data_IF_860232895063
#
_entry.id   IF_860232895063
#
_cell.length_a   1.000
_cell.length_b   1.000
_cell.length_c   1.000
_cell.angle_alpha   90.00
_cell.angle_beta   90.00
_cell.angle_gamma   90.00
#
_symmetry.space_group_name_H-M   'P 1'
#
loop_
_entity.id
_entity.type
_entity.pdbx_description
1 polymer ?
#
# COMPACT_ATOMS: atom_id res chain seq x y z
N UNK A 1 21.09 -67.02 -42.00
CA UNK A 1 22.75 -66.34 -41.91
C UNK A 1 23.04 -64.86 -42.85
N UNK A 2 23.77 -63.76 -41.68
CA UNK A 2 23.67 -62.43 -42.73
C UNK A 2 22.75 -61.44 -42.50
N UNK A 3 22.64 -60.85 -41.30
CA UNK A 3 22.29 -59.59 -41.30
C UNK A 3 22.58 -58.40 -42.69
N UNK A 4 21.52 -57.69 -42.66
CA UNK A 4 22.18 -56.21 -43.18
C UNK A 4 21.15 -54.76 -42.97
N UNK A 5 22.00 -53.93 -42.52
CA UNK A 5 21.55 -52.69 -41.90
C UNK A 5 20.77 -51.84 -42.73
N UNK A 6 19.74 -51.25 -42.46
CA UNK A 6 18.77 -49.93 -42.91
C UNK A 6 19.38 -49.13 -42.64
N UNK A 7 19.83 -48.23 -43.06
CA UNK A 7 19.93 -46.69 -43.08
C UNK A 7 19.10 -45.89 -42.90
N UNK A 8 18.50 -45.39 -42.15
CA UNK A 8 17.53 -43.97 -41.94
C UNK A 8 17.84 -42.74 -42.50
N UNK A 9 17.90 -42.08 -43.50
CA UNK A 9 18.02 -40.46 -43.50
C UNK A 9 16.94 -39.54 -42.97
N UNK A 10 16.73 -39.06 -42.02
CA UNK A 10 15.85 -38.12 -41.28
C UNK A 10 15.96 -37.00 -42.37
N UNK A 11 15.28 -36.41 -42.64
CA UNK A 11 14.71 -34.84 -42.75
C UNK A 11 14.66 -34.43 -41.72
N UNK A 12 15.28 -32.92 -41.77
CA UNK A 12 14.44 -31.94 -40.61
C UNK A 12 13.99 -31.27 -41.39
N UNK A 13 12.75 -31.05 -41.24
CA UNK A 13 11.47 -29.94 -41.31
C UNK A 13 11.99 -29.27 -40.33
N UNK A 14 12.79 -28.21 -41.07
CA UNK A 14 13.04 -26.72 -39.98
C UNK A 14 11.39 -25.98 -39.90
N UNK A 15 10.83 -26.34 -38.71
CA UNK A 15 9.53 -25.32 -38.07
C UNK A 15 10.29 -24.30 -37.61
N UNK A 16 10.52 -23.05 -38.11
CA UNK A 16 10.68 -21.60 -37.10
C UNK A 16 9.18 -21.28 -36.39
N UNK A 17 9.28 -22.06 -34.83
CA UNK A 17 8.79 -21.01 -34.17
C UNK A 17 9.34 -19.90 -33.61
N UNK A 18 8.79 -18.95 -33.77
CA UNK A 18 8.87 -17.36 -33.34
C UNK A 18 8.52 -17.59 -31.81
N UNK A 19 9.99 -17.30 -31.19
CA UNK A 19 10.20 -16.99 -30.03
C UNK A 19 9.68 -15.82 -29.24
N UNK A 20 8.21 -16.24 -29.29
CA UNK A 20 7.69 -15.51 -27.92
C UNK A 20 8.50 -15.53 -26.65
N UNK A 21 9.24 -14.18 -25.76
CA UNK A 21 9.81 -13.95 -24.42
C UNK A 21 9.53 -15.40 -23.45
N UNK A 22 10.42 -16.03 -23.43
CA UNK A 22 10.18 -17.25 -22.05
C UNK A 22 11.02 -16.98 -20.67
N UNK A 23 11.50 -15.61 -20.53
CA UNK A 23 12.17 -15.53 -19.46
C UNK A 23 11.95 -14.94 -18.39
N UNK A 24 10.61 -15.05 -18.21
CA UNK A 24 9.82 -14.86 -17.32
C UNK A 24 9.49 -16.23 -16.10
N UNK A 25 9.92 -17.32 -16.48
CA UNK A 25 9.27 -18.27 -15.74
C UNK A 25 10.91 -19.35 -15.38
N UNK A 26 12.06 -18.75 -15.15
CA UNK A 26 13.10 -19.67 -14.58
C UNK A 26 13.62 -18.92 -13.20
N UNK A 27 13.32 -19.59 -11.89
CA UNK A 27 14.07 -18.76 -10.57
C UNK A 27 15.47 -19.02 -10.94
N UNK A 28 15.69 -17.98 -11.33
CA UNK A 28 17.15 -17.60 -11.29
C UNK A 28 18.06 -17.69 -10.41
N UNK A 29 19.52 -18.23 -10.38
CA UNK A 29 19.80 -18.89 -8.99
C UNK A 29 20.57 -17.41 -8.60
N UNK A 30 19.76 -16.60 -7.06
CA UNK A 30 20.45 -15.67 -6.37
C UNK A 30 20.93 -15.86 -5.09
N UNK A 31 22.08 -15.55 -4.99
CA UNK A 31 23.33 -15.43 -4.22
C UNK A 31 22.39 -14.71 -3.20
N UNK A 32 22.53 -14.94 -1.69
CA UNK A 32 22.40 -14.28 -0.56
C UNK A 32 23.48 -12.63 -0.95
N UNK A 33 23.40 -11.55 -1.08
CA UNK A 33 23.80 -10.25 -1.16
C UNK A 33 23.92 -9.89 0.36
N UNK A 34 25.41 -9.62 0.74
CA UNK A 34 25.52 -9.29 2.43
C UNK A 34 25.45 -7.60 2.63
N UNK A 35 26.02 -7.09 1.42
CA UNK A 35 25.33 -5.20 1.72
C UNK A 35 25.56 -5.06 -0.48
N UNK A 36 24.77 -3.78 0.25
CA UNK A 36 24.55 -3.50 -1.40
C UNK A 36 25.25 -2.57 -2.00
N UNK A 37 26.78 -2.49 -1.12
CA UNK A 37 27.73 -2.10 -1.63
C UNK A 37 28.96 -3.32 -2.74
N UNK A 38 28.26 -4.80 -2.26
CA UNK A 38 28.90 -5.53 -4.14
C UNK A 38 28.20 -5.41 -4.96
N UNK A 39 27.06 -4.65 -5.08
CA UNK A 39 26.07 -4.34 -6.00
C UNK A 39 26.59 -2.93 -7.28
N UNK A 40 27.98 -2.81 -7.46
CA UNK A 40 28.15 -1.12 -7.88
C UNK A 40 27.75 -1.11 -8.89
N UNK A 41 26.95 0.21 -9.45
CA UNK A 41 26.38 0.66 -10.66
C UNK A 41 24.92 0.94 -11.01
N UNK A 42 23.94 1.36 -12.08
CA UNK A 42 23.19 2.05 -12.11
C UNK A 42 22.05 0.96 -12.12
N UNK A 43 21.03 0.85 -11.19
CA UNK A 43 20.25 -0.33 -11.31
C UNK A 43 18.25 0.34 -11.82
N UNK A 44 17.86 -0.02 -12.43
CA UNK A 44 16.54 -0.05 -12.67
C UNK A 44 15.34 -0.75 -11.66
N UNK A 45 14.61 -0.09 -10.79
CA UNK A 45 13.33 -1.11 -10.39
C UNK A 45 12.40 -0.74 -11.27
N UNK A 46 11.68 -2.36 -11.26
CA UNK A 46 10.28 -2.56 -11.83
C UNK A 46 9.48 -2.34 -11.18
N UNK A 47 8.39 -1.34 -12.10
CA UNK A 47 7.08 -1.36 -11.60
C UNK A 47 7.56 -0.11 -10.67
N UNK A 48 8.49 0.71 -10.44
CA UNK A 48 8.11 1.69 -9.72
C UNK A 48 8.87 2.66 -9.99
N UNK A 49 9.16 3.69 -11.18
CA UNK A 49 9.88 4.40 -11.38
C UNK A 49 11.09 5.33 -11.19
N UNK A 50 11.79 4.23 -10.30
CA UNK A 50 13.02 4.08 -9.36
C UNK A 50 14.50 3.59 -10.20
N UNK A 51 15.30 4.85 -10.29
CA UNK A 51 16.67 4.10 -10.59
C UNK A 51 17.76 4.22 -9.17
N UNK A 52 18.39 3.74 -9.12
CA UNK A 52 19.29 3.96 -8.07
C UNK A 52 20.61 3.85 -8.16
N UNK A 53 21.93 4.46 -8.11
CA UNK A 53 23.45 4.59 -8.51
C UNK A 53 24.08 4.49 -7.74
N UNK A 54 25.05 3.17 -6.86
CA UNK A 54 25.27 2.54 -6.10
C UNK A 54 26.76 2.81 -6.48
N UNK A 55 27.39 3.55 -5.62
CA UNK A 55 28.57 3.75 -5.73
C UNK A 55 29.82 4.06 -4.69
N UNK A 56 30.70 4.81 -4.57
CA UNK A 56 31.76 4.45 -3.30
C UNK A 56 31.46 5.55 -2.07
N UNK A 57 30.77 4.08 -1.27
CA UNK A 57 30.14 4.05 0.17
C UNK A 57 28.71 5.08 -0.01
N UNK A 58 28.16 5.36 -1.32
CA UNK A 58 26.67 5.97 -1.41
C UNK A 58 26.06 5.41 -2.48
N UNK A 59 24.33 5.17 -2.28
CA UNK A 59 23.75 5.17 -2.83
C UNK A 59 22.65 6.43 -3.03
N UNK A 60 22.28 6.42 -4.04
CA UNK A 60 21.85 8.27 -4.63
C UNK A 60 20.42 7.35 -5.86
N UNK A 61 19.10 7.82 -5.16
CA UNK A 61 17.92 7.51 -5.90
C UNK A 61 17.60 8.49 -6.83
N UNK A 62 16.47 8.50 -7.54
CA UNK A 62 16.45 8.91 -8.81
C UNK A 62 15.11 8.53 -8.98
N UNK A 63 14.28 9.34 -9.44
CA UNK A 63 13.18 8.94 -9.92
C UNK A 63 12.79 9.35 -11.48
N UNK A 64 12.38 8.70 -11.70
CA UNK A 64 12.41 8.80 -13.70
C UNK A 64 11.17 8.71 -14.35
N UNK A 65 10.58 9.44 -15.06
CA UNK A 65 9.56 8.73 -16.31
C UNK A 65 10.55 8.68 -17.54
N UNK A 66 9.26 8.82 -18.57
CA UNK A 66 10.12 8.65 -19.89
C UNK A 66 10.71 10.13 -20.37
N UNK A 67 10.33 11.31 -19.58
CA UNK A 67 10.45 12.43 -20.00
C UNK A 67 11.46 13.18 -19.01
N UNK A 68 11.22 12.15 -17.69
CA UNK A 68 12.28 13.27 -16.44
C UNK A 68 12.89 12.30 -15.81
N UNK A 69 14.27 13.06 -15.53
CA UNK A 69 15.22 11.86 -13.94
C UNK A 69 15.34 13.13 -13.17
N UNK A 70 14.98 12.41 -11.70
CA UNK A 70 15.10 13.56 -10.96
C UNK A 70 15.83 13.27 -9.68
N UNK A 71 16.92 13.36 -9.35
CA UNK A 71 17.82 12.92 -8.35
C UNK A 71 17.19 13.30 -6.75
N UNK A 72 16.87 12.58 -5.87
CA UNK A 72 15.91 12.67 -4.51
C UNK A 72 16.96 13.04 -3.72
N UNK A 73 17.32 11.46 -3.11
CA UNK A 73 18.18 11.01 -1.60
C UNK A 73 18.92 10.72 -1.86
N UNK A 74 20.59 10.97 -1.49
CA UNK A 74 21.65 10.05 -1.16
C UNK A 74 21.44 9.65 0.12
N UNK A 75 21.82 8.55 0.34
CA UNK A 75 22.65 7.32 1.48
C UNK A 75 23.58 6.94 1.82
N UNK A 76 24.22 6.72 2.76
CA UNK A 76 25.43 5.93 3.04
C UNK A 76 24.85 4.18 2.95
N UNK A 77 25.94 3.50 2.29
CA UNK A 77 25.43 1.86 2.06
C UNK A 77 25.05 1.61 3.56
N UNK A 78 25.79 1.96 4.54
CA UNK A 78 24.67 1.32 5.74
C UNK A 78 23.71 1.86 5.83
N UNK A 79 22.78 2.81 6.06
CA UNK A 79 21.52 3.48 6.42
C UNK A 79 21.04 2.68 5.35
N UNK A 80 21.14 2.07 3.88
CA UNK A 80 20.56 1.60 3.00
C UNK A 80 20.15 -0.19 3.90
N UNK A 81 21.70 -0.80 4.12
CA UNK A 81 21.35 -2.03 4.64
C UNK A 81 20.71 -2.44 5.23
N UNK A 82 20.56 -1.03 6.94
CA UNK A 82 19.81 -1.55 7.76
C UNK A 82 18.11 -0.98 7.86
N UNK A 83 17.73 -0.32 6.20
CA UNK A 83 16.21 -0.78 5.99
C UNK A 83 16.34 -1.49 5.05
N UNK A 84 16.66 -2.50 5.20
CA UNK A 84 16.27 -3.64 4.66
C UNK A 84 16.78 -5.26 5.32
N UNK A 85 16.12 -6.33 5.01
CA UNK A 85 15.88 -7.62 5.81
C UNK A 85 16.84 -8.37 5.00
N UNK A 86 16.82 -8.72 3.33
CA UNK A 86 17.69 -9.18 3.48
C UNK A 86 17.71 -9.06 1.96
N UNK A 87 18.84 -9.11 0.79
CA UNK A 87 19.42 -8.89 -0.25
C UNK A 87 19.86 -10.28 -1.22
N UNK A 88 19.36 -10.51 -2.23
CA UNK A 88 19.49 -11.34 -2.95
C UNK A 88 19.77 -11.12 -4.69
N UNK A 89 20.81 -11.76 -5.03
CA UNK A 89 20.91 -11.04 -6.29
C UNK A 89 22.43 -11.71 -7.37
N UNK A 90 22.76 -11.32 -7.89
CA UNK A 90 24.18 -10.91 -8.92
C UNK A 90 24.44 -9.74 -9.83
N UNK A 91 25.63 -9.78 -10.49
CA UNK A 91 26.08 -8.60 -11.20
C UNK A 91 24.73 -8.38 -12.64
N UNK A 92 23.64 -8.89 -12.54
CA UNK A 92 22.25 -8.14 -13.90
C UNK A 92 21.21 -7.99 -13.15
N UNK A 93 20.75 -8.27 -12.10
CA UNK A 93 19.64 -8.43 -11.12
C UNK A 93 20.29 -8.39 -9.49
N UNK A 94 19.12 -7.72 -8.70
CA UNK A 94 19.05 -8.05 -7.46
C UNK A 94 17.61 -7.59 -6.62
N UNK A 95 16.99 -8.65 -6.13
CA UNK A 95 16.43 -8.25 -5.00
C UNK A 95 16.60 -7.66 -3.44
N UNK A 96 15.38 -6.72 -3.46
CA UNK A 96 15.91 -6.66 -2.00
C UNK A 96 14.35 -6.72 -0.84
N UNK A 97 14.58 -7.07 0.19
CA UNK A 97 13.33 -7.11 0.79
C UNK A 97 13.14 -6.12 1.81
N UNK A 98 12.01 -5.33 2.00
CA UNK A 98 11.54 -4.21 3.05
C UNK A 98 11.32 -4.99 3.96
N UNK A 99 11.44 -3.93 5.17
CA UNK A 99 11.34 -4.62 6.73
C UNK A 99 10.01 -4.94 6.85
N UNK A 100 9.71 -5.99 7.28
CA UNK A 100 8.37 -6.65 7.37
C UNK A 100 8.10 -7.47 6.55
N UNK A 101 8.85 -8.22 5.72
CA UNK A 101 8.81 -9.44 5.28
C UNK A 101 8.17 -9.18 3.66
N UNK A 102 6.68 -8.56 3.39
CA UNK A 102 5.77 -8.67 2.36
C UNK A 102 6.29 -7.67 1.43
N UNK A 103 7.01 -6.77 1.01
CA UNK A 103 7.45 -5.85 -0.40
C UNK A 103 9.18 -6.75 -0.43
N UNK A 104 8.82 -7.52 -1.81
CA UNK A 104 10.33 -7.51 -2.96
C UNK A 104 10.15 -6.77 -3.28
N UNK A 105 10.93 -5.81 -3.70
CA UNK A 105 11.55 -4.72 -5.00
C UNK A 105 12.73 -5.59 -5.72
N UNK A 106 11.98 -5.50 -7.18
CA UNK A 106 13.48 -5.96 -7.95
C UNK A 106 14.16 -4.91 -8.30
N UNK A 107 15.26 -5.37 -9.02
CA UNK A 107 16.31 -4.07 -9.84
C UNK A 107 17.02 -5.04 -10.69
N UNK A 108 16.99 -4.47 -11.91
CA UNK A 108 17.72 -4.98 -12.96
C UNK A 108 18.48 -4.22 -13.56
N UNK A 109 20.36 -4.15 -13.53
CA UNK A 109 21.06 -3.61 -13.96
C UNK A 109 20.98 -3.05 -15.24
N UNK A 110 20.91 -1.43 -15.02
CA UNK A 110 21.11 -0.21 -16.10
C UNK A 110 22.08 -0.08 -16.92
N UNK A 111 22.76 0.08 -17.69
CA UNK A 111 23.57 0.83 -18.50
C UNK A 111 24.47 1.79 -18.06
N UNK A 112 24.02 3.23 -18.09
CA UNK A 112 24.18 4.26 -17.53
C UNK A 112 23.19 4.77 -16.63
N UNK A 113 23.24 6.12 -16.08
CA UNK A 113 22.29 7.18 -15.37
C UNK A 113 21.40 7.69 -16.91
N UNK A 114 20.28 8.20 -17.03
CA UNK A 114 19.58 9.19 -18.02
C UNK A 114 21.19 10.25 -17.83
N UNK A 115 20.90 11.08 -19.07
CA UNK A 115 21.90 11.93 -19.25
C UNK A 115 21.30 13.49 -18.92
N UNK A 116 19.88 13.24 -18.36
CA UNK A 116 19.13 14.07 -18.11
C UNK A 116 18.82 14.70 -16.42
N UNK A 117 19.29 13.53 -15.69
CA UNK A 117 19.50 13.84 -14.30
C UNK A 117 20.07 15.10 -13.82
N UNK A 118 19.18 15.61 -12.77
CA UNK A 118 19.00 16.63 -12.24
C UNK A 118 18.49 16.83 -10.59
N UNK A 119 19.42 17.40 -9.74
CA UNK A 119 18.45 17.30 -8.30
C UNK A 119 17.13 18.13 -8.74
N UNK A 120 16.09 17.34 -7.45
CA UNK A 120 14.98 18.14 -7.39
C UNK A 120 14.74 19.75 -7.36
N UNK A 121 13.84 20.06 -8.09
CA UNK A 121 13.67 21.89 -7.67
C UNK A 121 14.74 22.45 -8.58
N UNK A 122 15.51 21.90 -9.57
CA UNK A 122 16.32 22.31 -10.66
C UNK A 122 15.41 22.96 -11.98
N UNK A 123 14.26 21.89 -12.43
CA UNK A 123 13.22 21.93 -13.45
C UNK A 123 11.78 23.40 -12.98
N UNK A 124 11.72 24.43 -13.07
CA UNK A 124 10.58 24.93 -12.52
C UNK A 124 9.86 25.04 -13.51
N UNK A 125 10.17 25.20 -15.02
CA UNK A 125 9.00 25.81 -15.61
C UNK A 125 7.47 24.88 -15.41
N UNK A 126 6.31 25.04 -15.59
CA UNK A 126 5.17 24.55 -16.03
C UNK A 126 5.06 23.40 -16.23
N UNK A 127 5.10 23.69 -17.94
CA UNK A 127 4.99 22.47 -18.90
C UNK A 127 5.64 21.55 -18.34
N UNK A 128 7.12 21.39 -18.37
CA UNK A 128 8.07 20.24 -17.85
C UNK A 128 7.47 19.36 -16.65
N UNK A 129 7.43 20.39 -15.81
CA UNK A 129 6.67 19.77 -14.60
C UNK A 129 5.26 18.76 -14.72
N UNK A 130 4.18 19.50 -15.62
CA UNK A 130 3.32 19.12 -16.00
C UNK A 130 3.30 17.60 -17.00
N UNK A 131 4.03 17.82 -18.04
CA UNK A 131 4.77 16.73 -18.59
C UNK A 131 4.82 15.87 -18.11
N UNK A 132 6.45 15.56 -16.93
CA UNK A 132 6.31 14.79 -15.97
C UNK A 132 5.45 14.27 -14.86
N UNK A 133 4.52 14.74 -14.77
CA UNK A 133 2.90 14.56 -13.58
C UNK A 133 2.58 12.98 -14.66
N UNK A 134 2.13 13.81 -15.95
CA UNK A 134 1.47 13.29 -16.96
C UNK A 134 2.09 11.48 -17.13
N UNK A 135 3.24 11.60 -17.44
CA UNK A 135 4.18 10.33 -17.60
C UNK A 135 4.08 9.85 -16.90
N UNK A 136 4.61 10.01 -15.19
CA UNK A 136 4.23 9.23 -14.08
C UNK A 136 2.94 8.05 -14.28
N UNK A 137 1.58 9.03 -14.19
CA UNK A 137 0.57 8.62 -14.26
C UNK A 137 0.85 7.73 -15.19
N UNK A 138 0.71 7.66 -16.62
CA UNK A 138 0.44 6.90 -17.61
C UNK A 138 1.32 5.57 -17.90
N UNK A 139 2.87 5.44 -17.38
CA UNK A 139 3.24 4.60 -17.12
C UNK A 139 3.15 3.51 -15.74
N UNK A 140 2.59 4.53 -14.66
CA UNK A 140 2.50 3.87 -13.65
C UNK A 140 1.47 3.48 -13.04
N UNK A 141 0.12 4.42 -13.50
CA UNK A 141 -1.10 4.31 -12.15
C UNK A 141 -2.00 2.89 -13.34
N UNK A 142 -2.19 2.55 -11.92
CA UNK A 142 -2.89 0.85 -12.25
C UNK A 142 -4.67 0.93 -12.88
N UNK A 143 -5.16 1.77 -13.00
CA UNK A 143 -6.99 2.26 -12.86
C UNK A 143 -7.26 3.08 -13.44
N UNK A 144 -6.62 3.22 -14.81
CA UNK A 144 -7.38 3.94 -15.43
C UNK A 144 -8.64 3.51 -16.02
N UNK A 145 -8.66 2.35 -16.38
CA UNK A 145 -9.78 1.59 -17.50
C UNK A 145 -10.69 0.85 -16.42
N UNK A 146 -10.29 0.40 -15.02
CA UNK A 146 -11.60 0.67 -13.81
C UNK A 146 -12.24 1.81 -13.31
N UNK A 147 -11.88 3.08 -13.75
CA UNK A 147 -12.40 4.31 -13.93
C UNK A 147 -12.72 5.10 -14.54
N UNK A 148 -12.75 4.19 -16.07
CA UNK A 148 -13.19 5.05 -17.54
C UNK A 148 -12.42 5.84 -18.08
N UNK A 149 -11.36 6.32 -17.33
CA UNK A 149 -10.30 7.36 -17.77
C UNK A 149 -9.55 7.32 -18.98
N UNK A 150 -9.92 8.12 -20.42
CA UNK A 150 -8.87 8.22 -21.57
C UNK A 150 -7.81 9.03 -21.23
N UNK A 151 -6.71 8.87 -20.35
CA UNK A 151 -5.37 9.33 -19.73
C UNK A 151 -5.46 10.42 -21.22
N UNK A 152 -4.54 9.83 -22.21
CA UNK A 152 -4.21 10.40 -23.31
C UNK A 152 -5.46 11.71 -23.74
N UNK A 153 -6.51 11.72 -23.72
CA UNK A 153 -7.64 12.99 -23.34
C UNK A 153 -7.26 13.78 -22.54
N UNK A 154 -6.96 13.76 -21.22
CA UNK A 154 -6.75 14.51 -20.36
C UNK A 154 -5.48 15.42 -20.93
N UNK A 155 -4.46 14.76 -21.69
CA UNK A 155 -3.19 15.48 -21.80
C UNK A 155 -4.02 16.48 -22.83
N UNK A 156 -4.58 15.93 -23.93
CA UNK A 156 -4.82 17.16 -24.92
C UNK A 156 -5.81 17.93 -24.51
N UNK A 157 -6.39 18.04 -23.72
CA UNK A 157 -7.76 18.95 -23.02
C UNK A 157 -6.86 20.30 -22.04
N UNK A 158 -6.01 19.62 -20.88
CA UNK A 158 -4.85 20.37 -20.51
C UNK A 158 -3.85 20.99 -21.60
N UNK A 159 -3.85 20.53 -22.81
CA UNK A 159 -2.60 21.38 -23.79
C UNK A 159 -3.05 22.82 -23.83
N UNK A 160 -1.66 23.72 -23.84
CA UNK A 160 -1.83 25.07 -23.88
C UNK A 160 -2.40 25.79 -22.79
N UNK A 161 -3.04 24.80 -22.03
CA UNK A 161 -3.43 25.68 -20.35
C UNK A 161 -2.01 26.32 -19.80
N UNK A 162 -0.95 25.83 -20.49
CA UNK A 162 0.63 26.39 -19.25
C UNK A 162 1.46 26.68 -20.19
N UNK A 163 2.13 27.82 -19.77
CA UNK A 163 3.40 28.84 -20.31
C UNK A 163 4.56 28.39 -19.59
N UNK A 164 5.76 28.77 -20.07
CA UNK A 164 6.75 28.57 -19.50
C UNK A 164 7.08 30.10 -18.14
N UNK A 165 6.28 31.05 -18.22
CA UNK A 165 6.15 31.63 -17.64
C UNK A 165 4.99 31.37 -16.68
N UNK A 166 4.35 30.46 -16.40
CA UNK A 166 2.98 30.21 -15.67
C UNK A 166 3.68 30.04 -14.24
N UNK A 167 3.03 30.30 -13.05
CA UNK A 167 2.98 30.43 -11.52
C UNK A 167 2.72 29.14 -11.41
N UNK A 168 3.64 28.82 -9.81
CA UNK A 168 3.17 27.23 -9.37
C UNK A 168 1.31 27.41 -8.84
N UNK A 169 0.94 28.27 -8.83
CA UNK A 169 -0.61 28.12 -8.42
C UNK A 169 -1.16 27.91 -10.05
N UNK A 170 -0.59 28.78 -10.46
CA UNK A 170 -1.45 27.57 -12.12
C UNK A 170 -1.47 26.45 -12.69
N UNK A 171 0.43 26.17 -12.22
CA UNK A 171 0.40 24.72 -12.70
C UNK A 171 -0.35 23.93 -11.65
N UNK A 172 -0.47 24.03 -10.55
CA UNK A 172 -0.91 23.16 -9.39
C UNK A 172 -2.93 22.95 -9.45
N UNK A 173 -3.31 24.35 -10.16
CA UNK A 173 -4.41 24.09 -10.52
C UNK A 173 -5.05 23.19 -11.80
N UNK A 174 -4.35 23.18 -12.53
CA UNK A 174 -3.83 22.35 -13.70
C UNK A 174 -3.78 20.95 -13.44
N UNK A 175 -2.82 20.71 -12.48
CA UNK A 175 -2.36 19.25 -11.69
C UNK A 175 -3.74 19.17 -11.01
N UNK A 176 -4.42 19.72 -10.41
CA UNK A 176 -5.99 19.03 -9.88
C UNK A 176 -6.72 18.93 -10.53
N UNK A 177 -6.87 19.79 -11.75
CA UNK A 177 -7.95 19.38 -12.62
C UNK A 177 -7.64 17.79 -13.50
N UNK A 178 -6.26 17.81 -13.45
CA UNK A 178 -6.08 16.62 -13.95
C UNK A 178 -6.83 15.08 -13.29
N UNK A 179 -6.08 15.42 -11.93
CA UNK A 179 -6.24 13.84 -11.16
C UNK A 179 -7.77 14.19 -9.97
N UNK A 180 -8.45 14.79 -10.37
CA UNK A 180 -9.67 15.15 -9.70
C UNK A 180 -10.73 13.86 -10.53
N UNK A 181 -10.62 13.81 -11.62
CA UNK A 181 -11.26 12.83 -12.76
C UNK A 181 -11.52 11.28 -11.61
N UNK A 182 -10.18 11.08 -11.68
CA UNK A 182 -9.31 9.66 -10.69
C UNK A 182 -10.33 9.29 -9.83
N UNK A 183 -10.67 10.17 -8.93
CA UNK A 183 -11.20 10.15 -7.78
C UNK A 183 -10.80 8.54 -6.71
N UNK A 184 -9.95 8.68 -6.48
CA UNK A 184 -8.30 7.82 -6.11
C UNK A 184 -7.89 8.46 -4.70
N UNK A 185 -8.33 7.80 -3.69
CA UNK A 185 -8.23 8.05 -2.09
C UNK A 185 -6.55 7.82 -1.62
N UNK A 186 -5.83 7.71 -2.59
CA UNK A 186 -4.45 7.14 -2.77
C UNK A 186 -3.73 8.44 -3.79
N UNK A 187 -4.56 9.10 -4.20
CA UNK A 187 -3.91 10.03 -5.59
C UNK A 187 -4.04 11.26 -5.15
N UNK A 188 -2.49 11.53 -4.61
CA UNK A 188 -2.75 13.02 -3.97
C UNK A 188 -1.12 13.94 -4.45
N UNK A 189 -1.17 15.36 -4.45
CA UNK A 189 0.08 15.76 -4.96
C UNK A 189 0.41 17.17 -3.78
N UNK A 190 1.46 17.45 -3.37
CA UNK A 190 2.18 18.37 -2.29
C UNK A 190 3.52 19.11 -2.90
N UNK A 191 3.16 20.56 -2.13
CA UNK A 191 4.47 20.83 -3.40
C UNK A 191 5.82 21.39 -1.60
N UNK A 192 5.51 20.65 -0.54
CA UNK A 192 6.48 20.63 0.33
C UNK A 192 6.09 21.91 1.06
N UNK A 193 4.82 22.41 0.65
CA UNK A 193 4.32 24.41 1.95
C UNK A 193 2.99 23.92 1.63
N UNK A 194 2.05 25.01 1.39
CA UNK A 194 0.50 25.15 1.46
C UNK A 194 -0.25 24.54 0.31
N UNK A 195 0.22 24.16 -0.64
CA UNK A 195 -0.34 23.95 -2.04
C UNK A 195 -0.69 22.01 -2.10
N UNK A 196 -1.74 21.78 -1.29
CA UNK A 196 -2.03 20.20 -1.18
C UNK A 196 -3.32 19.51 -1.67
N UNK A 197 -3.31 18.59 -2.67
CA UNK A 197 -4.57 18.52 -3.22
C UNK A 197 -4.53 16.53 -2.79
N UNK A 198 -5.66 15.79 -2.21
CA UNK A 198 -6.15 14.44 -2.22
C UNK A 198 -7.44 14.05 -3.01
N UNK A 199 -7.25 12.92 -3.96
CA UNK A 199 -8.53 12.45 -4.75
C UNK A 199 -9.54 12.41 -3.99
N UNK A 200 -10.64 11.85 -4.93
CA UNK A 200 -11.75 10.65 -4.50
C UNK A 200 -12.83 11.20 -3.16
N UNK A 201 -13.58 10.43 -2.48
CA UNK A 201 -14.30 11.09 -1.50
C UNK A 201 -13.33 11.43 -0.06
N UNK A 202 -12.15 10.96 0.02
CA UNK A 202 -11.38 11.57 1.26
C UNK A 202 -10.53 13.01 0.98
N UNK A 203 -10.81 13.43 -0.29
CA UNK A 203 -10.42 14.90 -0.45
C UNK A 203 -11.43 15.58 -0.44
N UNK A 204 -12.56 15.40 -0.68
CA UNK A 204 -13.49 16.21 -0.64
C UNK A 204 -14.24 16.41 1.31
N UNK A 205 -13.78 15.49 1.83
CA UNK A 205 -13.80 15.63 3.23
C UNK A 205 -12.95 16.67 3.85
N UNK A 206 -11.93 16.51 3.00
CA UNK A 206 -10.66 16.88 3.34
C UNK A 206 -11.45 18.70 3.11
N UNK A 207 -11.62 18.91 1.68
CA UNK A 207 -12.08 20.31 1.39
C UNK A 207 -13.44 21.36 2.23
N UNK A 208 -14.22 20.17 2.47
CA UNK A 208 -15.33 20.80 3.77
C UNK A 208 -14.86 21.30 4.59
N UNK A 209 -13.65 20.40 5.23
CA UNK A 209 -12.91 20.72 6.51
C UNK A 209 -11.96 22.11 6.51
N UNK A 210 -11.67 22.46 5.41
CA UNK A 210 -11.11 23.23 5.19
C UNK A 210 -11.69 24.79 4.90
N UNK A 211 -12.74 24.54 4.51
CA UNK A 211 -13.98 25.57 4.39
C UNK A 211 -14.81 26.25 5.74
N UNK A 212 -14.67 25.08 6.52
CA UNK A 212 -14.62 25.28 8.29
C UNK A 212 -14.12 25.58 9.34
N UNK A 213 -13.31 25.63 8.59
CA UNK A 213 -11.99 26.56 9.58
C UNK A 213 -11.19 27.13 8.96
N UNK A 214 -11.16 28.78 8.47
CA UNK A 214 -10.44 29.47 8.18
C UNK A 214 -9.36 29.86 8.91
N UNK A 215 -8.30 29.85 7.77
CA UNK A 215 -6.82 30.96 8.79
C UNK A 215 -6.09 29.47 9.57
N UNK A 216 -5.96 28.19 10.15
CA UNK A 216 -5.60 27.65 10.43
C UNK A 216 -4.33 26.67 9.49
N UNK A 217 -2.93 27.10 9.57
CA UNK A 217 -1.81 26.85 9.08
C UNK A 217 -2.09 25.28 8.28
N UNK A 218 -1.64 25.41 7.25
CA UNK A 218 -2.09 24.08 6.79
C UNK A 218 0.38 24.09 6.41
N UNK A 219 0.76 23.61 7.63
CA UNK A 219 1.76 23.30 7.33
C UNK A 219 2.74 21.90 7.64
N UNK A 220 1.83 20.85 8.30
CA UNK A 220 1.67 19.50 7.96
C UNK A 220 0.34 19.06 7.79
N UNK A 221 0.27 18.06 7.62
CA UNK A 221 -1.34 17.31 7.30
C UNK A 221 -1.68 17.19 8.96
N UNK A 222 -2.04 17.50 9.50
CA UNK A 222 -3.09 17.38 10.65
C UNK A 222 -4.58 17.28 9.63
N UNK A 223 -4.51 15.82 8.80
CA UNK A 223 -5.74 15.40 8.47
C UNK A 223 -6.75 15.26 9.06
N UNK A 224 -8.22 15.70 8.44
CA UNK A 224 -9.55 16.40 9.07
C UNK A 224 -10.03 15.09 9.66
N UNK A 225 -9.65 13.94 9.38
CA UNK A 225 -9.84 13.08 9.67
C UNK A 225 -9.51 12.58 11.31
N UNK A 226 -8.43 13.57 12.03
CA UNK A 226 -7.93 13.19 13.03
C UNK A 226 -9.15 13.88 13.92
N UNK A 227 -9.96 14.64 14.17
CA UNK A 227 -10.61 14.57 15.40
C UNK A 227 -11.77 13.41 15.21
N UNK A 228 -12.25 12.98 13.98
CA UNK A 228 -13.12 11.70 13.57
C UNK A 228 -12.32 10.30 14.05
N UNK A 229 -10.78 10.63 14.08
CA UNK A 229 -10.25 9.09 14.52
C UNK A 229 -10.08 9.28 15.94
N UNK A 230 -10.43 10.02 16.47
CA UNK A 230 -10.06 10.58 18.42
C UNK A 230 -11.88 10.42 19.12
N UNK A 231 -12.12 10.90 17.93
CA UNK A 231 -13.55 10.67 18.65
C UNK A 231 -14.50 9.28 18.72
N UNK A 232 -13.93 8.40 17.70
CA UNK A 232 -13.94 7.24 17.01
C UNK A 232 -12.88 6.36 18.34
N UNK A 233 -12.36 6.90 18.32
CA UNK A 233 -11.43 5.84 19.64
C UNK A 233 -11.77 6.19 20.83
N UNK A 234 -12.11 7.60 21.04
CA UNK A 234 -13.45 7.91 22.68
C UNK A 234 -14.57 7.19 22.68
N UNK A 235 -15.30 7.06 22.01
CA UNK A 235 -16.64 6.27 21.68
C UNK A 235 -16.34 4.57 21.74
N UNK A 236 -14.87 3.87 21.13
CA UNK A 236 -14.17 2.62 21.56
C UNK A 236 -14.14 2.37 23.13
N UNK A 237 -13.21 3.11 23.75
CA UNK A 237 -12.88 3.09 24.87
C UNK A 237 -14.25 3.44 25.64
N UNK A 238 -14.68 4.49 25.53
CA UNK A 238 -16.03 5.25 26.75
C UNK A 238 -17.53 4.16 26.73
N UNK A 239 -17.74 4.23 25.10
CA UNK A 239 -18.82 3.31 25.20
C UNK A 239 -19.05 2.00 25.19
N UNK A 240 -18.19 1.49 23.89
CA UNK A 240 -18.16 0.06 23.74
C UNK A 240 -17.49 -1.00 24.40
N UNK A 241 -16.33 -0.38 25.49
CA UNK A 241 -15.82 -0.85 26.43
C UNK A 241 -16.11 -0.39 27.69
N UNK A 242 -17.27 0.37 27.74
CA UNK A 242 -17.66 0.73 28.95
C UNK A 242 -16.70 2.00 30.34
N UNK A 243 -15.51 1.78 29.24
CA UNK A 243 -14.31 2.23 30.18
C UNK A 243 -13.79 1.49 31.15
N UNK A 244 -13.95 -0.23 31.10
CA UNK A 244 -13.41 -1.32 31.94
C UNK A 244 -12.33 -1.87 30.77
N UNK A 245 -11.79 -1.16 29.79
CA UNK A 245 -11.20 -1.70 28.92
C UNK A 245 -9.92 -1.37 28.69
N UNK A 246 -8.55 -2.28 28.36
CA UNK A 246 -7.11 -1.64 28.23
C UNK A 246 -6.96 -1.00 26.51
N UNK A 247 -5.69 -0.40 26.82
CA UNK A 247 -5.04 0.18 25.72
C UNK A 247 -3.53 -0.03 25.31
N UNK A 248 -3.44 -0.22 24.25
CA UNK A 248 -1.94 -0.75 24.63
C UNK A 248 -0.76 0.20 23.84
N UNK A 249 -0.23 0.53 24.16
CA UNK A 249 1.22 1.51 23.40
C UNK A 249 0.82 2.14 22.25
N UNK A 250 0.80 3.46 22.19
CA UNK A 250 0.87 4.66 21.39
C UNK A 250 -1.49 4.39 21.04
N UNK A 251 -1.85 4.33 21.87
CA UNK A 251 -3.35 4.02 21.46
C UNK A 251 -3.68 3.43 20.00
N UNK A 252 -2.91 2.13 19.92
CA UNK A 252 -3.55 1.48 18.45
C UNK A 252 -4.31 0.54 18.56
N UNK A 253 -4.17 0.15 19.39
CA UNK A 253 -4.99 -1.23 20.41
C UNK A 253 -6.07 -1.26 21.42
N UNK A 254 -6.78 -1.67 21.28
CA UNK A 254 -7.82 -1.07 22.45
C UNK A 254 -8.88 -2.49 23.15
N UNK A 255 -8.79 -3.29 23.89
CA UNK A 255 -9.66 -4.80 23.67
C UNK A 255 -9.99 -4.42 25.33
N UNK A 256 -11.36 -5.46 25.67
CA UNK A 256 -11.35 -6.32 27.03
C UNK A 256 -12.79 -6.74 26.29
N UNK A 257 -13.81 -7.13 27.28
CA UNK A 257 -14.67 -7.76 27.44
C UNK A 257 -16.25 -7.46 26.94
N UNK A 258 -16.99 -7.81 25.95
CA UNK A 258 -18.51 -7.72 26.28
C UNK A 258 -19.24 -8.53 26.81
N UNK A 259 -20.62 -8.50 26.70
CA UNK A 259 -21.72 -9.44 27.15
C UNK A 259 -21.51 -10.62 26.79
N UNK A 260 -21.33 -11.60 27.61
CA UNK A 260 -21.85 -13.03 27.66
C UNK A 260 -20.64 -13.51 26.98
N UNK A 261 -19.17 -13.12 27.34
CA UNK A 261 -17.61 -13.91 27.32
C UNK A 261 -17.31 -13.71 25.98
N UNK A 262 -17.97 -12.55 25.30
CA UNK A 262 -17.51 -11.88 24.14
C UNK A 262 -16.43 -11.09 24.02
N UNK A 263 -14.94 -11.88 23.42
CA UNK A 263 -13.38 -10.81 23.87
C UNK A 263 -13.93 -9.32 22.28
N UNK A 264 -13.87 -8.49 22.82
CA UNK A 264 -13.85 -6.92 21.91
C UNK A 264 -11.88 -6.74 21.83
N UNK A 265 -11.42 -6.60 20.43
CA UNK A 265 -9.81 -6.02 19.57
C UNK A 265 -10.84 -4.84 18.90
N UNK A 266 -10.43 -3.82 19.34
CA UNK A 266 -10.40 -2.43 18.30
C UNK A 266 -8.94 -2.24 17.59
N UNK A 267 -8.82 -2.37 16.82
CA UNK A 267 -7.27 -2.02 16.02
C UNK A 267 -7.81 -0.61 15.44
N UNK A 268 -7.23 0.10 16.29
CA UNK A 268 -7.26 1.75 15.60
C UNK A 268 -6.37 2.01 14.48
N UNK A 269 -5.46 1.76 14.63
CA UNK A 269 -4.39 2.21 13.75
C UNK A 269 -3.38 0.93 12.98
N UNK A 270 -2.73 1.12 11.82
CA UNK A 270 -2.27 0.06 11.70
C UNK A 270 -0.52 0.91 11.99
N UNK A 271 -0.55 1.87 12.35
CA UNK A 271 0.57 2.48 12.63
C UNK A 271 1.14 3.15 13.97
N UNK A 272 1.97 3.99 14.12
CA UNK A 272 2.23 4.80 15.46
C UNK A 272 2.28 6.17 15.48
N UNK A 273 1.09 6.99 15.71
CA UNK A 273 0.50 8.18 15.26
C UNK A 273 1.57 9.13 16.10
N UNK A 274 1.23 8.50 17.49
CA UNK A 274 2.12 8.86 18.59
C UNK A 274 3.78 9.02 18.83
N UNK A 275 4.13 7.56 17.94
CA UNK A 275 5.82 7.34 18.56
C UNK A 275 6.82 8.30 17.79
N UNK A 276 6.15 9.02 16.84
CA UNK A 276 6.79 9.87 15.98
C UNK A 276 7.90 8.44 14.66
N UNK A 277 8.70 8.75 13.64
CA UNK A 277 8.92 7.68 12.97
C UNK A 277 10.04 6.12 13.41
N UNK A 278 9.07 5.65 14.35
CA UNK A 278 9.98 4.74 14.78
C UNK A 278 9.78 3.59 13.56
N UNK A 279 11.12 2.79 13.98
CA UNK A 279 11.40 1.94 12.71
C UNK A 279 10.24 0.58 12.90
N UNK A 280 10.45 0.08 11.73
CA UNK A 280 9.11 -1.04 11.42
C UNK A 280 9.46 -1.84 12.72
N UNK A 281 10.71 -2.44 12.22
CA UNK A 281 10.79 -3.75 13.65
C UNK A 281 10.46 -3.27 15.12
N UNK A 282 10.57 -2.39 15.37
CA UNK A 282 10.41 -1.74 16.93
C UNK A 282 8.62 -1.96 16.97
N UNK A 283 8.06 -1.12 15.64
CA UNK A 283 6.56 -1.53 15.79
C UNK A 283 6.35 -2.78 15.77
N UNK A 284 6.92 -3.36 15.08
CA UNK A 284 6.80 -5.13 14.84
C UNK A 284 6.70 -5.77 16.61
N UNK A 285 7.83 -5.40 17.34
CA UNK A 285 8.01 -5.72 18.57
C UNK A 285 6.56 -5.20 19.64
N UNK A 286 6.70 -4.12 19.51
CA UNK A 286 4.99 -3.53 20.54
C UNK A 286 3.87 -4.27 19.77
N UNK A 287 3.58 -4.23 18.88
CA UNK A 287 2.34 -4.47 18.63
C UNK A 287 2.31 -5.80 18.72
N UNK A 288 3.63 -6.68 18.30
CA UNK A 288 3.61 -8.22 18.90
C UNK A 288 3.31 -8.72 20.71
N UNK A 289 3.90 -7.22 21.44
CA UNK A 289 3.58 -7.25 22.84
C UNK A 289 2.46 -7.43 23.42
N UNK A 290 1.49 -6.29 22.86
CA UNK A 290 0.66 -5.62 23.07
C UNK A 290 -0.71 -6.79 22.50
N UNK A 291 -0.50 -7.70 21.26
CA UNK A 291 -1.21 -8.98 21.07
C UNK A 291 -1.16 -9.91 22.20
N UNK A 292 0.12 -10.37 22.74
CA UNK A 292 0.30 -11.15 23.51
C UNK A 292 -0.36 -10.61 24.94
N UNK A 293 -0.76 -9.50 25.19
CA UNK A 293 -1.60 -9.39 25.72
C UNK A 293 -2.98 -9.39 25.56
N UNK A 294 -3.65 -8.74 24.58
CA UNK A 294 -4.83 -9.16 24.29
C UNK A 294 -5.30 -10.86 24.30
N UNK A 295 -4.18 -11.03 23.96
CA UNK A 295 -4.79 -13.15 23.99
C UNK A 295 -4.07 -14.25 25.03
N UNK A 296 -3.83 -12.80 26.12
CA UNK A 296 -3.42 -13.74 27.27
C UNK A 296 -5.23 -13.31 28.27
N UNK A 297 -5.79 -11.90 28.36
CA UNK A 297 -6.66 -11.92 28.95
C UNK A 297 -7.91 -12.17 27.89
N UNK A 298 -7.95 -12.37 26.61
CA UNK A 298 -9.05 -12.70 26.31
C UNK A 298 -8.96 -14.45 25.89
N UNK A 299 -8.03 -15.07 26.23
CA UNK A 299 -7.73 -16.41 26.51
C UNK A 299 -9.09 -17.37 26.56
N UNK A 300 -10.00 -16.92 27.67
CA UNK A 300 -11.22 -17.49 27.58
C UNK A 300 -12.39 -16.93 26.76
N UNK A 301 -11.94 -16.42 26.02
CA UNK A 301 -13.21 -15.73 25.11
C UNK A 301 -13.58 -16.79 24.29
N UNK A 302 -15.27 -16.87 24.12
CA UNK A 302 -15.84 -17.77 23.31
C UNK A 302 -15.27 -17.30 21.60
N UNK A 303 -15.62 -16.22 21.21
CA UNK A 303 -15.20 -15.83 20.23
C UNK A 303 -14.45 -14.16 20.76
N UNK A 304 -13.63 -13.66 19.57
CA UNK A 304 -13.32 -12.20 19.69
C UNK A 304 -14.09 -11.76 18.10
N UNK A 305 -14.76 -10.56 18.51
CA UNK A 305 -15.22 -9.04 17.75
C UNK A 305 -13.37 -8.21 17.65
N UNK A 306 -13.29 -8.43 16.22
CA UNK A 306 -11.88 -7.84 15.89
C UNK A 306 -12.94 -6.19 15.10
N UNK A 307 -12.77 -5.08 15.08
CA UNK A 307 -13.23 -3.60 14.90
C UNK A 307 -12.41 -3.13 14.26
N UNK A 308 -12.50 -2.82 13.05
CA UNK A 308 -11.56 -2.16 12.16
C UNK A 308 -12.69 -1.22 11.51
N UNK A 309 -13.30 -0.45 11.60
CA UNK A 309 -14.15 0.35 10.97
C UNK A 309 -13.83 1.19 10.77
N UNK A 310 -13.39 1.62 11.72
CA UNK A 310 -12.33 3.18 12.07
C UNK A 310 -10.74 3.42 11.66
N UNK A 311 -10.47 2.37 11.04
CA UNK A 311 -8.91 1.77 11.23
C UNK A 311 -8.79 2.57 9.66
N UNK A 312 -8.03 3.28 9.01
CA UNK A 312 -7.68 4.04 8.13
C UNK A 312 -6.38 3.68 7.58
N UNK A 313 -5.73 2.73 7.92
CA UNK A 313 -4.52 2.00 7.46
C UNK A 313 -3.01 2.59 8.19
N UNK A 314 -2.14 2.70 7.92
CA UNK A 314 -0.44 2.45 7.96
C UNK A 314 0.04 1.45 7.51
N UNK A 315 0.55 0.99 8.08
CA UNK A 315 1.64 -0.25 7.53
C UNK A 315 0.67 -1.52 7.17
N UNK A 316 0.98 -2.02 6.27
CA UNK A 316 0.66 -3.36 5.80
C UNK A 316 1.35 -4.48 6.82
N UNK A 317 2.66 -4.07 6.83
CA UNK A 317 3.17 -5.40 7.98
C UNK A 317 2.87 -5.43 9.48
N UNK A 318 2.15 -4.07 10.06
CA UNK A 318 1.59 -4.49 11.12
C UNK A 318 -0.26 -5.23 11.12
N UNK A 319 -0.87 -4.86 10.09
CA UNK A 319 -1.95 -5.57 9.93
C UNK A 319 -1.36 -7.23 9.74
N UNK A 320 -0.63 -7.80 9.16
CA UNK A 320 -0.69 -9.06 8.61
C UNK A 320 0.27 -9.48 10.00
N UNK A 321 1.24 -8.89 10.60
CA UNK A 321 1.44 -9.35 12.24
C UNK A 321 0.44 -9.16 13.15
N UNK A 322 -0.46 -8.30 12.85
CA UNK A 322 -1.94 -8.53 14.24
C UNK A 322 -2.55 -10.29 13.48
N UNK A 323 -2.35 -10.35 12.36
CA UNK A 323 -3.52 -11.37 11.58
C UNK A 323 -2.96 -12.77 11.95
N UNK A 324 -1.69 -12.70 12.14
CA UNK A 324 -0.80 -13.55 12.77
C UNK A 324 -1.34 -14.13 14.01
N UNK A 325 -1.45 -13.56 14.76
CA UNK A 325 -2.41 -14.02 15.97
C UNK A 325 -3.56 -14.65 16.33
N UNK A 326 -4.11 -15.14 15.08
CA UNK A 326 -5.21 -15.15 14.66
C UNK A 326 -5.53 -17.03 14.01
N UNK A 327 -3.94 -17.13 13.22
CA UNK A 327 -3.78 -18.67 12.70
C UNK A 327 -2.60 -19.13 13.36
N UNK A 328 -2.84 -20.55 13.08
CA UNK A 328 -1.77 -21.61 13.58
C UNK A 328 -0.85 -22.05 12.62
N UNK A 329 -1.31 -21.57 11.07
CA UNK A 329 -0.58 -21.95 10.37
C UNK A 329 -0.54 -20.76 9.31
N UNK A 330 0.64 -21.04 8.30
CA UNK A 330 1.12 -20.23 7.15
C UNK A 330 -0.14 -19.88 6.43
N UNK A 331 -0.68 -18.92 5.71
CA UNK A 331 -2.04 -18.61 5.12
C UNK A 331 -1.33 -17.78 4.05
N UNK A 332 -1.88 -18.25 2.60
CA UNK A 332 -1.63 -17.33 1.86
C UNK A 332 -2.57 -15.84 1.37
N UNK A 333 -2.53 -15.08 2.03
CA UNK A 333 -3.40 -14.22 1.97
C UNK A 333 -4.06 -12.87 0.91
N UNK A 334 -2.92 -12.89 -0.12
CA UNK A 334 -2.78 -11.90 -1.16
C UNK A 334 -1.96 -12.63 -2.08
N UNK A 335 -1.91 -11.59 -3.05
CA UNK A 335 -1.11 -11.70 -4.35
C UNK A 335 -1.23 -10.41 -4.70
N UNK A 336 0.13 -9.79 -4.59
CA UNK A 336 0.23 -8.41 -5.25
C UNK A 336 1.23 -8.32 -6.57
N UNK A 337 1.20 -7.00 -7.63
CA UNK A 337 1.86 -6.70 -8.53
C UNK A 337 1.96 -5.16 -8.95
N UNK A 338 2.99 -4.62 -9.33
CA UNK A 338 2.77 -3.46 -9.67
C UNK A 338 2.81 -3.29 -11.80
N UNK A 339 2.10 -2.60 -11.85
CA UNK A 339 1.97 -2.29 -13.58
C UNK A 339 3.26 -1.19 -13.67
N UNK A 340 3.36 -0.96 -14.76
CA UNK A 340 4.85 -1.15 -15.22
C UNK A 340 4.66 -0.41 -16.93
N UNK A 341 4.48 0.67 -17.48
CA UNK A 341 4.24 0.87 -18.39
C UNK A 341 3.99 0.10 -19.76
N UNK A 342 2.70 -0.13 -19.44
CA UNK A 342 1.73 -1.55 -20.34
C UNK A 342 1.91 -2.82 -19.99
N UNK A 343 2.43 -3.17 -18.79
CA UNK A 343 3.03 -4.30 -18.26
C UNK A 343 2.49 -4.83 -16.83
N UNK A 344 3.02 -5.54 -16.25
CA UNK A 344 2.75 -5.91 -14.89
C UNK A 344 4.25 -6.62 -14.37
N UNK A 345 4.25 -6.18 -13.09
CA UNK A 345 5.72 -7.21 -12.37
C UNK A 345 5.08 -8.82 -12.27
N UNK A 346 5.92 -9.47 -12.21
CA UNK A 346 6.22 -10.69 -11.51
C UNK A 346 5.02 -10.62 -9.91
N UNK A 347 3.98 -11.62 -9.91
CA UNK A 347 3.02 -11.47 -9.00
C UNK A 347 4.02 -11.74 -7.39
N UNK A 348 3.63 -11.10 -6.27
CA UNK A 348 4.29 -11.51 -5.13
C UNK A 348 3.10 -12.22 -4.31
N UNK A 349 3.46 -13.03 -3.72
CA UNK A 349 2.50 -14.15 -2.83
C UNK A 349 3.20 -13.62 -1.09
N UNK A 350 1.89 -13.17 -0.56
CA UNK A 350 1.79 -12.17 0.89
C UNK A 350 1.24 -13.43 1.54
N UNK A 351 1.89 -13.82 2.27
CA UNK A 351 1.69 -15.02 3.29
C UNK A 351 1.93 -14.57 4.87
N UNK A 352 0.64 -14.43 5.88
CA UNK A 352 0.72 -14.75 7.10
C UNK A 352 0.93 -15.56 7.89
N UNK A 353 1.95 -15.42 8.67
CA UNK A 353 2.88 -16.36 9.19
C UNK A 353 2.43 -16.55 11.03
N UNK A 354 1.97 -17.45 11.61
CA UNK A 354 1.33 -17.57 12.58
C UNK A 354 2.52 -16.70 13.67
N UNK A 355 2.06 -16.03 14.42
CA UNK A 355 2.68 -15.26 15.10
C UNK A 355 3.47 -15.21 17.08
N UNK A 356 2.94 -16.79 16.96
CA UNK A 356 2.91 -17.47 18.67
C UNK A 356 2.08 -18.60 18.86
N UNK A 357 2.43 -19.12 19.96
CA UNK A 357 2.13 -20.24 20.64
C UNK A 357 0.18 -20.04 21.39
N UNK A 358 -0.20 -18.92 21.27
CA UNK A 358 -1.42 -18.45 22.14
C UNK A 358 -1.81 -17.83 20.73
N UNK A 359 -2.07 -18.46 19.69
CA UNK A 359 -2.59 -17.78 18.44
C UNK A 359 -4.42 -17.96 18.94
N UNK A 360 -5.57 -17.35 18.34
CA UNK A 360 -7.00 -17.42 18.89
C UNK A 360 -7.56 -18.13 17.43
N UNK A 361 -7.58 -18.97 17.41
CA UNK A 361 -8.18 -20.12 16.30
C UNK A 361 -9.78 -20.20 16.40
N UNK A 362 -10.51 -19.61 17.47
CA UNK A 362 -11.85 -19.90 17.83
C UNK A 362 -12.34 -18.84 16.92
N UNK A 363 -13.82 -18.61 16.57
CA UNK A 363 -14.60 -17.87 15.93
C UNK A 363 -14.14 -16.80 16.27
N UNK A 364 -13.96 -15.84 15.06
CA UNK A 364 -14.04 -14.75 15.10
C UNK A 364 -15.01 -13.58 13.68
N UNK A 365 -15.52 -12.29 14.42
CA UNK A 365 -16.26 -11.84 13.75
C UNK A 365 -15.35 -10.10 13.84
N UNK A 366 -14.77 -10.14 12.21
CA UNK A 366 -14.35 -8.66 11.98
C UNK A 366 -15.75 -7.90 11.23
N UNK A 367 -15.19 -6.24 12.10
CA UNK A 367 -16.01 -5.60 11.69
C UNK A 367 -15.74 -4.44 10.83
N UNK A 368 -16.36 -4.03 9.56
CA UNK A 368 -15.52 -3.51 8.37
C UNK A 368 -16.76 -2.56 7.84
N UNK A 369 -15.92 -1.21 7.36
CA UNK A 369 -16.62 -0.07 7.05
C UNK A 369 -16.58 0.59 5.90
N UNK A 370 -16.85 1.58 5.41
CA UNK A 370 -16.74 2.61 4.24
C UNK A 370 -14.71 3.40 4.91
N UNK A 371 -14.80 3.77 6.14
CA UNK A 371 -13.67 4.17 6.85
C UNK A 371 -12.84 3.19 7.15
N UNK A 372 -12.55 1.74 6.78
CA UNK A 372 -11.65 0.87 6.71
C UNK A 372 -11.04 1.08 5.40
N UNK A 373 -9.73 1.69 5.21
CA UNK A 373 -8.99 2.37 3.96
C UNK A 373 -7.35 1.82 4.26
N UNK A 374 -7.09 1.13 3.18
CA UNK A 374 -5.29 0.98 2.50
C UNK A 374 -5.11 -0.21 3.83
N UNK A 375 -4.14 0.02 4.85
CA UNK A 375 -3.87 -1.12 5.06
C UNK A 375 -4.21 -2.19 6.30
N UNK A 376 -5.62 -1.01 6.40
CA UNK A 376 -6.98 -2.24 7.39
C UNK A 376 -7.58 -3.00 6.15
N UNK A 377 -7.68 -2.42 4.92
CA UNK A 377 -8.16 -3.21 3.67
C UNK A 377 -7.41 -4.54 3.16
N UNK A 378 -5.88 -4.25 3.13
CA UNK A 378 -4.91 -6.02 2.98
C UNK A 378 -5.14 -6.59 4.48
N UNK A 379 -5.26 -5.91 5.85
CA UNK A 379 -5.56 -6.65 6.81
C UNK A 379 -7.05 -7.40 6.55
N UNK A 380 -8.43 -6.81 6.40
CA UNK A 380 -9.14 -7.46 6.26
C UNK A 380 -8.85 -8.94 4.91
N UNK A 381 -8.45 -8.81 3.81
CA UNK A 381 -7.97 -9.60 2.99
C UNK A 381 -7.63 -10.75 3.80
N UNK A 382 -6.54 -10.22 4.65
CA UNK A 382 -5.53 -11.39 5.57
C UNK A 382 -6.54 -12.18 6.62
N UNK A 383 -7.50 -11.35 7.34
CA UNK A 383 -8.68 -12.28 8.31
C UNK A 383 -9.58 -12.89 7.40
N UNK A 384 -9.95 -12.58 6.59
CA UNK A 384 -10.78 -13.27 5.21
C UNK A 384 -10.77 -14.08 4.37
N UNK A 385 -9.51 -14.63 4.35
CA UNK A 385 -8.55 -15.85 4.08
C UNK A 385 -8.07 -16.92 5.54
N UNK A 386 -8.69 -16.21 6.68
CA UNK A 386 -9.00 -17.17 7.77
C UNK A 386 -10.17 -18.02 7.65
N UNK A 387 -10.40 -19.79 7.66
CA UNK A 387 -12.08 -20.08 7.82
C UNK A 387 -12.80 -19.61 8.71
N UNK A 388 -12.20 -19.88 9.72
CA UNK A 388 -13.03 -18.90 11.17
C UNK A 388 -13.36 -17.34 11.49
N UNK A 389 -13.30 -16.65 10.35
CA UNK A 389 -13.65 -15.41 9.93
C UNK A 389 -14.74 -14.99 9.52
N UNK A 390 -15.85 -14.24 10.05
CA UNK A 390 -16.65 -13.84 9.65
C UNK A 390 -16.69 -11.93 9.30
N UNK A 391 -17.16 -11.87 8.04
CA UNK A 391 -16.91 -10.14 8.45
C UNK A 391 -18.37 -9.60 8.08
N UNK A 392 -18.18 -8.44 8.98
CA UNK A 392 -20.05 -8.09 9.50
C UNK A 392 -19.57 -6.66 8.57
N UNK A 393 -20.74 -6.01 8.61
CA UNK A 393 -20.63 -4.04 8.39
C UNK A 393 -21.73 -3.68 7.02
N UNK A 394 -20.41 -2.68 6.03
CA UNK A 394 -20.34 -2.18 5.51
C UNK A 394 -19.53 -2.55 4.10
N UNK A 395 -19.77 -2.15 2.54
CA UNK A 395 -18.16 -2.59 2.35
C UNK A 395 -16.86 -1.75 2.48
N UNK A 396 -15.54 -1.99 2.56
CA UNK A 396 -14.24 -1.30 2.96
C UNK A 396 -14.50 -0.21 1.85
N UNK A 397 -13.42 0.74 1.74
CA UNK A 397 -13.13 1.75 0.63
C UNK A 397 -12.84 1.60 -0.51
N UNK A 398 -11.82 0.81 -0.89
CA UNK A 398 -11.35 0.07 -1.99
C UNK A 398 -9.75 1.19 -2.08
N UNK A 399 -9.12 1.14 -1.40
CA UNK A 399 -7.83 1.82 -1.82
C UNK A 399 -6.68 1.02 -1.06
N UNK A 400 -6.41 -0.04 -1.90
CA UNK A 400 -5.80 -1.21 -1.27
C UNK A 400 -4.21 -1.02 -1.56
N UNK A 401 -3.79 0.20 -2.99
CA UNK A 401 -2.67 -0.13 -3.37
C UNK A 401 -1.73 0.54 -2.60
N UNK A 402 0.04 0.43 -1.94
CA UNK A 402 0.77 0.88 -1.64
C UNK A 402 0.72 2.41 -2.15
N UNK A 403 0.83 3.34 -1.77
CA UNK A 403 0.82 4.56 -2.57
C UNK A 403 2.67 4.85 -3.06
N UNK A 404 2.42 5.10 -4.06
CA UNK A 404 3.89 5.14 -5.11
C UNK A 404 4.34 7.11 -4.83
N UNK A 405 5.23 6.75 -3.96
CA UNK A 405 5.45 8.50 -3.93
C UNK A 405 6.67 9.09 -4.42
N UNK A 406 6.47 9.86 -5.81
CA UNK A 406 7.42 10.66 -6.36
C UNK A 406 7.76 11.49 -6.45
N UNK A 407 8.97 12.02 -6.76
CA UNK A 407 9.11 13.80 -6.88
C UNK A 407 9.24 14.60 -8.08
N UNK A 408 8.32 15.05 -8.34
CA UNK A 408 8.10 15.90 -9.85
C UNK A 408 9.47 16.80 -10.03
N UNK A 409 9.99 17.35 -11.38
CA UNK A 409 11.55 17.83 -11.24
C UNK A 409 11.60 19.31 -11.02
N UNK A 410 10.37 19.78 -9.95
CA UNK A 410 10.09 21.17 -9.59
C UNK A 410 10.14 20.78 -7.77
N UNK A 411 10.35 19.58 -7.37
CA UNK A 411 10.32 19.51 -6.44
C UNK A 411 9.02 19.11 -5.56
N UNK A 412 8.00 18.89 -5.94
CA UNK A 412 6.93 18.16 -5.58
C UNK A 412 6.54 17.05 -5.56
N UNK A 413 5.68 16.53 -4.56
CA UNK A 413 5.58 15.26 -4.34
C UNK A 413 4.55 14.74 -4.62
N UNK A 414 4.18 13.29 -5.36
CA UNK A 414 2.65 13.22 -5.73
C UNK A 414 2.46 11.66 -5.24
N UNK A 415 1.64 11.15 -4.55
CA UNK A 415 1.15 9.63 -4.51
C UNK A 415 0.20 9.25 -5.90
N UNK A 416 0.60 8.00 -5.87
CA UNK A 416 -0.34 7.35 -7.28
C UNK A 416 -0.28 6.03 -6.72
N UNK A 417 -1.50 5.04 -7.07
CA UNK A 417 -1.69 4.00 -7.27
C UNK A 417 -1.40 3.12 -8.16
N UNK A 418 0.22 1.99 -7.72
CA UNK A 418 0.45 1.24 -8.91
C UNK A 418 0.28 -0.47 -9.02
N UNK A 419 -0.07 -0.68 -7.55
CA UNK A 419 0.25 -1.93 -7.13
C UNK A 419 -1.74 -2.27 -7.38
N UNK A 420 -1.78 -3.67 -7.66
CA UNK A 420 -2.79 -4.40 -7.37
C UNK A 420 -2.97 -5.61 -6.47
N UNK A 421 -3.78 -5.88 -5.67
CA UNK A 421 -4.08 -6.59 -4.27
C UNK A 421 -4.70 -7.74 -5.18
N UNK A 422 -4.71 -8.74 -5.29
CA UNK A 422 -5.52 -9.94 -5.66
C UNK A 422 -5.84 -11.17 -4.22
N UNK A 423 -6.95 -11.35 -3.80
CA UNK A 423 -7.03 -12.10 -2.68
C UNK A 423 -6.93 -13.62 -3.31
N UNK A 424 -6.78 -14.73 -2.36
CA UNK A 424 -6.09 -15.84 -2.94
C UNK A 424 -7.15 -16.79 -4.02
N UNK A 425 -8.39 -16.25 -4.13
CA UNK A 425 -9.35 -16.58 -5.71
C UNK A 425 -9.13 -15.79 -6.23
N UNK A 426 -8.75 -14.99 -6.53
CA UNK A 426 -8.09 -14.06 -7.76
C UNK A 426 -9.06 -12.59 -7.84
N UNK A 427 -9.80 -12.29 -6.75
CA UNK A 427 -10.60 -11.47 -6.78
C UNK A 427 -9.93 -9.76 -6.37
N UNK A 428 -10.18 -8.73 -6.95
CA UNK A 428 -9.55 -7.64 -6.83
C UNK A 428 -10.17 -6.31 -6.29
N UNK A 429 -10.11 -6.03 -5.19
CA UNK A 429 -11.46 -4.97 -4.85
C UNK A 429 -10.62 -3.36 -4.57
N UNK A 430 -9.47 -2.72 -5.28
CA UNK A 430 -9.38 -1.32 -5.86
C UNK A 430 -10.68 -1.02 -5.95
N UNK A 431 -10.94 0.28 -5.88
CA UNK A 431 -12.33 0.75 -6.53
C UNK A 431 -13.38 1.44 -5.55
N UNK A 432 -13.75 -0.30 -5.61
CA UNK A 432 -14.95 -1.05 -5.26
C UNK A 432 -14.87 -1.28 -3.51
N UNK A 433 -13.92 -1.47 -3.16
CA UNK A 433 -13.93 -1.95 -1.48
C UNK A 433 -14.52 -3.45 -1.51
N UNK A 434 -13.79 -4.37 -0.54
CA UNK A 434 -14.25 -5.39 0.00
C UNK A 434 -15.58 -6.01 0.73
N UNK A 435 -16.62 -6.99 0.03
CA UNK A 435 -17.99 -6.81 0.37
C UNK A 435 -17.54 -7.59 1.69
N UNK A 436 -18.34 -7.25 2.83
CA UNK A 436 -18.60 -7.97 4.26
C UNK A 436 -19.72 -9.47 3.63
N UNK A 437 -19.63 -10.51 4.44
CA UNK A 437 -20.22 -11.99 4.78
C UNK A 437 -21.40 -11.57 4.86
N UNK A 438 -21.75 -10.45 6.04
CA UNK A 438 -23.16 -10.16 6.36
C UNK A 438 -23.02 -8.16 6.45
N UNK A 439 -23.88 -8.14 5.55
CA UNK A 439 -23.99 -6.61 5.48
C UNK A 439 -24.78 -6.02 6.26
N UNK A 440 -24.60 -5.36 7.17
CA UNK A 440 -25.71 -4.04 7.71
C UNK A 440 -25.24 -2.88 7.35
N UNK A 441 -26.82 -2.42 6.55
CA UNK A 441 -26.77 -1.08 6.21
C UNK A 441 -27.23 -0.27 7.00
N UNK A 442 -26.50 0.50 6.78
CA UNK A 442 -26.54 2.46 8.25
C UNK A 442 -27.94 2.35 8.15
N UNK A 443 -28.13 2.67 9.65
CA UNK A 443 -29.94 3.41 10.26
C UNK A 443 -30.37 4.21 9.18
N UNK A 444 -31.88 4.43 8.55
CA UNK A 444 -32.26 5.36 7.82
C UNK A 444 -31.96 6.28 8.70
N UNK A 445 -32.18 7.78 7.97
CA UNK A 445 -31.85 9.21 8.77
C UNK A 445 -30.68 9.00 8.96
N UNK A 446 -29.46 8.41 8.78
CA UNK A 446 -28.25 9.39 9.06
C UNK A 446 -27.71 8.83 10.90
N UNK A 447 -28.29 8.08 11.11
CA UNK A 447 -27.86 8.21 12.75
C UNK A 447 -26.98 6.87 12.67
N UNK A 448 -25.71 7.96 12.98
CA UNK A 448 -24.54 7.71 12.73
C UNK A 448 -24.11 6.42 14.23
N UNK A 449 -24.65 6.61 15.54
CA UNK A 449 -24.07 6.20 17.17
C UNK A 449 -25.72 4.82 16.61
N UNK A 450 -26.48 4.89 16.26
CA UNK A 450 -27.38 3.89 16.01
C UNK A 450 -27.24 2.76 15.21
N UNK A 451 -26.53 3.29 13.80
CA UNK A 451 -25.62 2.43 12.94
C UNK A 451 -24.30 1.80 13.67
N UNK A 452 -23.66 2.14 14.52
CA UNK A 452 -22.61 1.59 14.81
C UNK A 452 -22.89 0.74 15.90
N UNK A 453 -23.91 0.37 16.40
CA UNK A 453 -24.66 -0.20 17.48
C UNK A 453 -25.19 -1.39 17.06
N UNK A 454 -25.91 -1.02 15.45
CA UNK A 454 -26.54 -2.64 15.10
C UNK A 454 -25.88 -3.16 14.20
N UNK A 455 -24.60 -2.91 13.86
CA UNK A 455 -23.00 -3.57 13.65
C UNK A 455 -22.92 -4.31 14.46
N UNK A 456 -22.06 -3.51 15.08
CA UNK A 456 -21.72 -4.40 16.97
C UNK A 456 -22.89 -5.62 16.95
N UNK A 457 -24.16 -4.99 17.52
CA UNK A 457 -25.17 -6.30 18.12
C UNK A 457 -25.24 -7.15 16.99
N UNK A 458 -25.10 -6.99 15.76
CA UNK A 458 -25.20 -7.99 14.75
C UNK A 458 -24.02 -9.16 15.12
N UNK A 459 -22.86 -8.74 15.12
CA UNK A 459 -21.73 -9.28 15.30
C UNK A 459 -21.55 -10.14 16.89
N UNK A 460 -22.33 -9.30 18.17
CA UNK A 460 -22.40 -10.25 19.03
C UNK A 460 -23.29 -11.20 19.17
N UNK A 461 -24.36 -11.32 17.82
CA UNK A 461 -25.38 -12.04 17.79
C UNK A 461 -25.01 -13.87 17.60
N UNK A 462 -23.65 -13.02 16.00
CA UNK A 462 -23.15 -14.87 15.44
C UNK A 462 -22.40 -15.64 16.27
#
# INVERSE_FOLDING_TARGET
>A
MRTLTLTMVGLISSTSICACDLDELVPFPVEPVASVEELPGVWTQRGYARVLEIGDARVTEYHVTGVSCVQTETRSIAEVDEAHERMEGNAHRFSWYELGHFTRADFERAGALPSHCRPAGEVRDAPSNFASLWHLFDENYAYFDERGIDWPAVRDEQAGRLTPESSPEELFAVVEDTLLPLADGHVWVWDGGSLGFLSGSMGELWNEWAVQYPGEPVTNPIDPRRDFIVDMRRHVVDEVLEGEGRSGLYDTLHWGWLADGVGYLNVHEMGAPDAGDLPIPEMLVAIDEAMALVMADLASARKIVVDVRFNQGGRDTMGYAIAGWFTSESVLVSRKRAYDDGRWTPDQDVVVEPRGDRSFVGPVVLLTSRNTISAAETFTLAMRALPQVTTVGTRTYGAFSDVLVRTLPNGWLVGLSNEVYEDPEGGVFEVVGVPPDVAVEPVAGGDFAASLRATLDTAVSL
#
